data_IF_400411842857
#
_entry.id   IF_400411842857
#
_cell.length_a   1.000
_cell.length_b   1.000
_cell.length_c   1.000
_cell.angle_alpha   90.00
_cell.angle_beta   90.00
_cell.angle_gamma   90.00
#
_symmetry.space_group_name_H-M   'P 1'
#
loop_
_entity.id
_entity.type
_entity.pdbx_description
1 polymer ?
#
# COMPACT_ATOMS: atom_id res chain seq x y z
N UNK A 1 -63.96 47.34 6.48
CA UNK A 1 -64.59 46.05 6.39
C UNK A 1 -64.22 44.37 7.06
N UNK A 2 -64.59 44.08 8.41
CA UNK A 2 -64.30 42.76 8.52
C UNK A 2 -63.01 42.30 9.44
N UNK A 3 -63.12 41.84 10.65
CA UNK A 3 -62.49 41.41 12.06
C UNK A 3 -61.64 40.06 11.67
N UNK A 4 -61.01 39.83 12.75
CA UNK A 4 -60.73 38.53 13.79
C UNK A 4 -59.81 37.78 13.06
N UNK A 5 -58.03 37.32 14.17
CA UNK A 5 -58.52 36.28 15.51
C UNK A 5 -58.13 34.97 15.09
N UNK A 6 -56.81 34.28 15.44
CA UNK A 6 -55.71 34.64 17.00
C UNK A 6 -54.76 33.79 16.79
N UNK A 7 -53.82 33.77 17.12
CA UNK A 7 -52.27 33.10 18.04
C UNK A 7 -52.57 31.52 18.30
N UNK A 8 -51.67 30.56 17.87
CA UNK A 8 -51.52 29.52 18.78
C UNK A 8 -50.29 29.08 18.69
N UNK A 9 -49.39 29.33 19.29
CA UNK A 9 -48.13 28.69 19.86
C UNK A 9 -48.35 27.81 21.16
N UNK A 10 -48.01 26.83 20.50
CA UNK A 10 -47.49 25.26 21.25
C UNK A 10 -46.49 24.27 20.61
N UNK A 11 -45.55 24.31 21.96
CA UNK A 11 -44.55 23.05 22.00
C UNK A 11 -43.52 22.49 21.09
N UNK A 12 -42.62 22.71 21.73
CA UNK A 12 -41.25 21.60 22.11
C UNK A 12 -40.60 20.91 21.25
N UNK A 13 -38.93 21.07 21.08
CA UNK A 13 -38.06 20.04 20.43
C UNK A 13 -38.41 18.45 21.69
N UNK A 14 -38.00 17.49 21.43
CA UNK A 14 -36.61 17.16 21.23
C UNK A 14 -36.00 15.60 19.66
N UNK A 15 -34.82 15.83 19.12
CA UNK A 15 -34.41 14.74 18.65
C UNK A 15 -34.87 13.39 18.77
N UNK A 16 -35.11 12.99 17.56
CA UNK A 16 -34.68 11.25 16.96
C UNK A 16 -34.21 11.36 16.35
N UNK A 17 -32.64 10.72 17.00
CA UNK A 17 -31.81 9.91 15.97
C UNK A 17 -32.15 8.81 15.49
N UNK A 18 -32.40 8.81 14.21
CA UNK A 18 -32.24 7.26 13.82
C UNK A 18 -31.20 6.63 13.61
N UNK A 19 -30.98 5.70 14.43
CA UNK A 19 -29.76 5.36 14.72
C UNK A 19 -30.23 4.05 13.75
N UNK A 20 -29.74 4.19 12.86
CA UNK A 20 -29.18 3.51 11.59
C UNK A 20 -28.54 2.15 12.30
N UNK A 21 -29.35 1.06 12.14
CA UNK A 21 -29.14 -0.57 12.47
C UNK A 21 -27.57 -0.77 11.97
N UNK A 22 -26.58 -1.43 12.99
CA UNK A 22 -24.88 -2.21 12.54
C UNK A 22 -25.51 -3.15 11.89
N UNK A 23 -25.49 -2.62 10.36
CA UNK A 23 -25.38 -3.35 9.40
C UNK A 23 -25.57 -3.10 7.74
N UNK A 24 -25.89 -1.78 7.80
CA UNK A 24 -25.97 -1.49 6.40
C UNK A 24 -24.68 -0.30 6.42
N UNK A 25 -23.53 -0.95 6.24
CA UNK A 25 -22.02 -0.39 5.12
C UNK A 25 -21.91 -1.34 4.06
N UNK A 26 -22.32 -0.43 2.74
CA UNK A 26 -21.92 -1.22 1.68
C UNK A 26 -20.73 -0.95 1.57
N UNK A 27 -20.32 -2.38 0.91
CA UNK A 27 -18.78 -3.08 1.12
C UNK A 27 -18.27 -1.55 0.05
N UNK A 28 -17.56 -1.78 0.52
CA UNK A 28 -16.16 -0.37 -0.79
C UNK A 28 -15.41 -1.53 -1.77
N UNK A 29 -15.83 -1.35 -3.00
CA UNK A 29 -15.14 -1.84 -3.83
C UNK A 29 -13.65 -1.93 -3.84
N UNK A 30 -13.19 -3.46 -3.27
CA UNK A 30 -11.60 -3.86 -3.76
C UNK A 30 -10.86 -3.01 -4.38
N UNK A 31 -10.43 -2.07 -4.38
CA UNK A 31 -9.28 -1.48 -5.94
C UNK A 31 -8.81 -2.34 -6.13
N UNK A 32 -9.32 -2.64 -7.75
CA UNK A 32 -8.65 -3.29 -8.73
C UNK A 32 -7.38 -2.72 -9.03
N UNK A 33 -6.23 -3.47 -8.30
CA UNK A 33 -5.48 -3.60 -8.53
C UNK A 33 -4.93 -3.26 -10.26
N UNK A 34 -3.82 -2.09 -10.65
CA UNK A 34 -3.83 -2.37 -12.06
C UNK A 34 -2.69 -3.21 -12.83
N UNK A 35 -3.24 -3.88 -13.82
CA UNK A 35 -3.03 -4.93 -14.51
C UNK A 35 -1.14 -4.37 -14.92
N UNK A 36 -0.31 -5.07 -13.99
CA UNK A 36 0.92 -4.82 -14.23
C UNK A 36 1.40 -5.49 -16.12
N UNK A 37 1.75 -4.26 -16.84
CA UNK A 37 2.60 -4.99 -17.44
C UNK A 37 3.45 -5.85 -17.88
N UNK A 38 2.86 -7.07 -19.21
CA UNK A 38 4.25 -7.86 -19.03
C UNK A 38 5.71 -7.47 -19.11
N UNK A 39 6.22 -7.69 -17.43
CA UNK A 39 7.54 -7.63 -17.26
C UNK A 39 8.31 -8.45 -18.45
N UNK A 40 8.91 -7.98 -19.37
CA UNK A 40 10.28 -8.56 -19.98
C UNK A 40 10.87 -9.94 -19.06
N UNK A 41 11.03 -11.11 -19.09
CA UNK A 41 11.31 -11.83 -18.12
C UNK A 41 12.54 -11.57 -17.97
N UNK A 42 13.42 -11.15 -18.95
CA UNK A 42 15.07 -10.79 -18.27
C UNK A 42 15.01 -9.45 -17.38
N UNK A 43 14.13 -8.56 -17.40
CA UNK A 43 13.96 -7.30 -16.34
C UNK A 43 13.26 -7.71 -15.51
N UNK A 44 12.39 -8.77 -14.78
CA UNK A 44 11.71 -9.26 -14.44
C UNK A 44 12.42 -9.65 -12.92
N UNK A 45 13.65 -10.56 -12.59
CA UNK A 45 14.04 -11.38 -11.47
C UNK A 45 14.94 -10.45 -10.96
N UNK A 46 15.49 -9.60 -10.41
CA UNK A 46 16.39 -8.64 -10.32
C UNK A 46 16.88 -9.90 -8.70
N UNK A 47 15.79 -10.17 -8.16
CA UNK A 47 15.87 -10.89 -7.11
C UNK A 47 15.25 -11.82 -5.98
N UNK A 48 15.45 -12.86 -5.89
CA UNK A 48 14.28 -13.87 -5.39
C UNK A 48 14.84 -14.59 -4.02
N UNK A 49 15.43 -15.66 -4.32
CA UNK A 49 16.49 -16.40 -3.37
C UNK A 49 18.01 -15.78 -3.65
N UNK A 50 18.14 -15.33 -4.54
CA UNK A 50 19.11 -15.07 -4.65
C UNK A 50 19.37 -13.72 -5.97
N UNK A 51 20.42 -13.12 -6.07
CA UNK A 51 20.27 -12.43 -7.35
C UNK A 51 20.18 -13.00 -8.56
N UNK A 52 19.19 -12.30 -9.55
CA UNK A 52 18.96 -12.76 -10.59
C UNK A 52 20.27 -13.16 -11.54
N UNK A 53 20.37 -13.48 -12.72
CA UNK A 53 21.13 -13.27 -13.77
C UNK A 53 22.07 -12.30 -14.15
N UNK A 54 23.20 -11.66 -14.01
CA UNK A 54 23.90 -10.97 -15.23
C UNK A 54 23.73 -9.34 -13.73
N UNK A 55 23.10 -10.03 -12.34
CA UNK A 55 22.87 -9.01 -10.94
C UNK A 55 24.08 -9.01 -10.29
N UNK A 56 24.55 -7.80 -10.20
CA UNK A 56 26.18 -7.47 -8.89
C UNK A 56 25.51 -6.69 -7.83
N UNK A 57 26.11 -7.43 -6.80
CA UNK A 57 26.27 -6.55 -5.62
C UNK A 57 27.50 -5.86 -5.51
N UNK A 58 27.10 -4.74 -6.07
CA UNK A 58 28.12 -3.12 -5.78
C UNK A 58 28.17 -1.91 -4.75
N UNK A 59 27.23 -2.68 -3.13
CA UNK A 59 27.01 -1.93 -2.41
C UNK A 59 28.64 -1.38 -1.44
N UNK A 60 28.01 -0.19 -1.47
CA UNK A 60 29.29 0.46 -0.29
C UNK A 60 28.83 0.39 1.03
N UNK A 61 28.00 -0.68 1.90
CA UNK A 61 27.51 -1.33 2.47
C UNK A 61 27.49 -2.86 3.23
N UNK A 62 27.88 -3.27 4.05
CA UNK A 62 27.89 -4.44 4.56
C UNK A 62 26.78 -5.42 3.99
N UNK A 63 26.32 -5.92 2.99
CA UNK A 63 25.68 -6.55 2.70
C UNK A 63 25.74 -8.56 2.33
N UNK A 64 24.61 -8.92 3.30
CA UNK A 64 24.81 -10.54 3.23
C UNK A 64 23.25 -10.82 2.44
N UNK A 65 23.28 -11.55 1.12
CA UNK A 65 22.61 -11.98 0.66
C UNK A 65 21.85 -12.87 1.15
N UNK A 66 20.58 -13.48 0.57
CA UNK A 66 20.09 -14.52 0.95
C UNK A 66 19.73 -15.41 1.71
N UNK A 67 19.95 -14.29 3.28
CA UNK A 67 20.08 -14.68 4.93
C UNK A 67 18.93 -15.84 5.27
N UNK A 68 19.48 -16.42 5.68
CA UNK A 68 18.25 -17.82 6.25
C UNK A 68 17.26 -16.98 7.68
N UNK A 69 16.18 -17.00 7.91
CA UNK A 69 15.60 -16.60 8.57
C UNK A 69 14.13 -17.83 8.87
N UNK A 70 14.68 -18.81 8.59
CA UNK A 70 13.73 -19.26 8.69
C UNK A 70 12.53 -19.46 8.02
N UNK A 71 12.51 -19.21 6.72
CA UNK A 71 11.11 -18.86 6.26
C UNK A 71 11.77 -19.31 4.80
N UNK A 72 10.57 -19.64 3.53
CA UNK A 72 10.81 -19.80 2.43
C UNK A 72 11.23 -19.09 1.42
N UNK A 73 11.32 -17.18 2.39
CA UNK A 73 11.97 -15.95 1.52
C UNK A 73 13.54 -16.02 1.78
N UNK A 74 14.28 -15.42 1.06
CA UNK A 74 15.80 -15.46 1.40
C UNK A 74 16.00 -13.77 1.32
N UNK A 75 16.07 -13.20 2.92
CA UNK A 75 15.83 -11.99 2.65
C UNK A 75 17.35 -11.30 2.31
N UNK A 76 17.58 -10.42 1.93
CA UNK A 76 19.09 -9.29 2.16
C UNK A 76 19.15 -8.31 3.44
N UNK A 77 19.66 -9.04 4.18
CA UNK A 77 20.41 -7.85 5.48
C UNK A 77 21.29 -6.84 4.77
N UNK A 78 21.22 -5.90 5.44
CA UNK A 78 21.91 -4.27 5.16
C UNK A 78 22.68 -4.08 6.22
N UNK A 79 23.83 -3.72 6.61
CA UNK A 79 24.48 -3.03 7.82
C UNK A 79 25.05 -1.97 6.96
N UNK A 80 24.64 -0.72 7.32
CA UNK A 80 25.39 0.45 6.59
C UNK A 80 25.13 1.51 7.60
N UNK A 81 26.29 2.20 7.83
CA UNK A 81 26.54 3.73 9.01
C UNK A 81 26.56 4.37 7.60
N UNK A 82 26.68 6.00 8.41
CA UNK A 82 26.77 7.28 7.03
C UNK A 82 25.84 6.82 5.88
N UNK A 83 26.60 7.38 4.81
CA UNK A 83 25.99 7.21 3.67
C UNK A 83 25.97 6.17 2.60
N UNK A 84 25.89 4.85 3.19
CA UNK A 84 26.37 3.45 2.76
C UNK A 84 24.89 2.99 2.46
N UNK A 85 25.11 2.48 1.07
CA UNK A 85 23.63 1.99 0.71
C UNK A 85 24.03 0.75 -0.13
N UNK A 86 22.82 -0.07 -0.17
CA UNK A 86 22.73 -1.02 -1.24
C UNK A 86 22.35 -0.69 -2.83
N UNK A 87 23.58 -1.49 -3.42
CA UNK A 87 23.43 -1.01 -4.55
C UNK A 87 23.88 -2.29 -5.81
N UNK A 88 22.85 -2.08 -6.29
CA UNK A 88 22.50 -3.71 -7.37
C UNK A 88 22.87 -3.07 -8.82
N UNK A 89 23.74 -3.89 -9.49
CA UNK A 89 24.19 -3.19 -10.07
C UNK A 89 23.55 -4.25 -12.17
N UNK A 90 23.63 -3.87 -12.92
CA UNK A 90 23.32 -5.13 -13.74
C UNK A 90 24.13 -4.27 -15.13
N UNK A 91 24.57 -4.68 -16.20
CA UNK A 91 24.86 -4.29 -17.77
C UNK A 91 23.69 -3.43 -18.12
N UNK A 92 24.17 -2.64 -18.97
CA UNK A 92 23.19 -2.05 -19.65
C UNK A 92 22.10 -3.07 -20.66
N UNK A 93 20.90 -3.07 -20.21
CA UNK A 93 19.84 -3.75 -21.18
C UNK A 93 20.26 -3.25 -22.46
N UNK A 94 20.26 -4.21 -23.57
CA UNK A 94 20.16 -4.37 -25.32
C UNK A 94 18.54 -3.38 -25.07
N UNK A 95 18.64 -2.10 -26.58
CA UNK A 95 17.15 -1.79 -26.45
C UNK A 95 17.15 -2.20 -27.65
#
# INVERSE_FOLDING_TARGET
MKFLIAAIALLAAPAAFAQTDAGDVAAKPKPVAPAVAPVDPVLANIYTNALGEGWQNWSFATVELSVDVGSARKPIKVSADGYKALYLHHAAFNT
#
